data_IF_895292622581
#
_entry.id   IF_895292622581
#
_cell.length_a   1.000
_cell.length_b   1.000
_cell.length_c   1.000
_cell.angle_alpha   90.00
_cell.angle_beta   90.00
_cell.angle_gamma   90.00
#
_symmetry.space_group_name_H-M   'P 1'
#
loop_
_entity.id
_entity.type
_entity.pdbx_description
1 polymer ?
#
# COMPACT_ATOMS: atom_id res chain seq x y z
N UNK A 1 25.18 -13.16 -4.78
CA UNK A 1 23.99 -13.20 -4.30
C UNK A 1 23.63 -12.11 -3.58
N UNK A 2 23.89 -11.43 -2.67
CA UNK A 2 23.60 -10.53 -1.68
C UNK A 2 23.97 -8.87 -2.75
N UNK A 3 24.54 -9.24 -3.42
CA UNK A 3 24.89 -7.85 -4.17
C UNK A 3 23.50 -7.87 -5.01
N UNK A 4 22.78 -8.42 -5.78
CA UNK A 4 22.34 -8.54 -6.86
C UNK A 4 20.83 -8.36 -5.79
N UNK A 5 20.73 -8.67 -4.74
CA UNK A 5 19.36 -8.93 -3.92
C UNK A 5 19.02 -7.40 -3.99
N UNK A 6 20.60 -6.56 -3.07
CA UNK A 6 20.53 -4.94 -3.17
C UNK A 6 20.36 -4.44 -4.05
N UNK A 7 20.68 -4.68 -5.43
CA UNK A 7 20.32 -4.00 -6.44
C UNK A 7 18.94 -3.73 -6.94
N UNK A 8 18.61 -5.23 -6.90
CA UNK A 8 16.99 -5.27 -6.43
C UNK A 8 16.13 -4.46 -5.40
N UNK A 9 16.13 -4.82 -4.30
CA UNK A 9 15.62 -3.62 -3.04
C UNK A 9 15.90 -2.27 -3.63
N UNK A 10 16.85 -1.64 -3.84
CA UNK A 10 17.32 -0.86 -3.89
C UNK A 10 16.32 -0.05 -5.50
N UNK A 11 16.05 -1.06 -6.32
CA UNK A 11 15.44 -0.80 -7.68
C UNK A 11 14.28 -0.66 -7.33
N UNK A 12 13.50 -1.32 -6.44
CA UNK A 12 11.90 -1.33 -5.85
C UNK A 12 11.71 -0.17 -5.15
N UNK A 13 12.63 0.27 -4.31
CA UNK A 13 12.52 1.76 -3.60
C UNK A 13 12.60 2.79 -4.26
N UNK A 14 13.31 3.07 -5.24
CA UNK A 14 13.66 4.15 -5.75
C UNK A 14 12.44 4.39 -7.30
N UNK A 15 11.74 3.43 -7.16
CA UNK A 15 10.71 3.52 -8.43
C UNK A 15 11.51 3.16 -10.04
N UNK A 16 11.90 2.08 -9.81
CA UNK A 16 12.69 1.60 -11.32
C UNK A 16 11.85 1.31 -11.62
N UNK A 17 11.68 1.33 -13.52
CA UNK A 17 10.91 0.56 -14.69
C UNK A 17 10.51 -0.66 -13.49
N UNK A 18 9.29 -1.32 -14.24
CA UNK A 18 8.78 -2.30 -13.85
C UNK A 18 9.97 -3.66 -14.36
N UNK A 19 10.12 -3.07 -15.47
CA UNK A 19 11.25 -4.17 -16.75
C UNK A 19 12.23 -4.58 -16.31
N UNK A 20 13.20 -3.55 -15.74
CA UNK A 20 13.82 -3.16 -14.75
C UNK A 20 13.98 -4.05 -13.70
N UNK A 21 12.41 -3.72 -12.47
CA UNK A 21 12.64 -4.52 -11.42
C UNK A 21 12.41 -6.17 -11.67
N UNK A 22 11.95 -6.53 -12.75
CA UNK A 22 11.79 -7.46 -12.81
C UNK A 22 13.30 -8.77 -13.85
N UNK A 23 14.01 -7.49 -14.53
CA UNK A 23 15.20 -8.27 -14.88
C UNK A 23 15.67 -8.06 -13.71
N UNK A 24 16.14 -7.59 -12.71
CA UNK A 24 17.14 -7.73 -11.30
C UNK A 24 16.59 -8.72 -10.94
N UNK A 25 15.05 -9.15 -10.70
CA UNK A 25 14.75 -10.22 -9.73
C UNK A 25 15.12 -11.76 -10.26
N UNK A 26 15.44 -11.57 -12.21
CA UNK A 26 15.90 -12.90 -12.44
C UNK A 26 16.95 -13.33 -12.65
N UNK A 27 18.26 -12.07 -12.26
CA UNK A 27 19.43 -11.84 -12.06
C UNK A 27 19.76 -12.48 -10.62
N UNK A 28 18.90 -11.86 -9.87
CA UNK A 28 19.04 -12.34 -8.50
C UNK A 28 18.64 -13.97 -8.65
N UNK A 29 17.92 -14.71 -8.53
CA UNK A 29 17.59 -16.05 -9.08
C UNK A 29 18.61 -16.82 -10.10
N UNK A 30 19.13 -16.05 -11.12
CA UNK A 30 20.29 -16.98 -11.59
C UNK A 30 21.49 -16.95 -10.65
N UNK A 31 21.77 -15.82 -9.73
CA UNK A 31 22.52 -15.72 -8.95
C UNK A 31 22.69 -16.56 -7.77
N UNK A 32 21.54 -17.15 -7.15
CA UNK A 32 21.30 -18.23 -6.59
C UNK A 32 21.95 -19.64 -6.96
N UNK A 33 21.02 -19.53 -8.28
CA UNK A 33 21.84 -21.32 -8.73
C UNK A 33 23.72 -20.99 -9.02
N UNK A 34 23.83 -19.83 -9.27
CA UNK A 34 25.25 -20.17 -9.80
C UNK A 34 25.81 -20.27 -8.47
N UNK A 35 25.77 -20.02 -7.56
CA UNK A 35 26.37 -19.81 -6.07
C UNK A 35 26.38 -20.73 -5.73
N UNK A 36 25.13 -21.70 -5.80
CA UNK A 36 24.73 -23.07 -5.10
C UNK A 36 25.89 -24.23 -6.15
N UNK A 37 26.04 -23.81 -7.44
CA UNK A 37 26.89 -24.83 -7.95
C UNK A 37 28.18 -24.71 -7.72
N UNK A 38 28.91 -23.15 -7.40
CA UNK A 38 29.59 -23.04 -6.97
C UNK A 38 30.32 -23.89 -5.49
N UNK A 39 29.08 -23.72 -4.55
CA UNK A 39 29.25 -24.12 -3.28
C UNK A 39 29.40 -25.61 -3.29
N UNK A 40 28.91 -26.47 -4.20
CA UNK A 40 29.04 -28.00 -4.40
C UNK A 40 30.22 -27.99 -4.75
N UNK A 41 30.93 -27.67 -5.79
CA UNK A 41 32.07 -27.74 -6.05
C UNK A 41 33.56 -27.50 -5.39
N UNK A 42 33.37 -26.74 -3.65
CA UNK A 42 34.28 -26.27 -3.16
C UNK A 42 34.59 -28.20 -2.42
N UNK A 43 35.77 -27.68 -2.02
CA UNK A 43 36.34 -28.81 -1.12
C UNK A 43 36.63 -28.84 -0.32
N UNK A 44 36.44 -29.67 0.88
CA UNK A 44 36.21 -29.75 2.71
C UNK A 44 37.02 -29.11 3.02
N UNK A 45 37.30 -28.43 3.77
CA UNK A 45 38.57 -27.26 4.72
C UNK A 45 38.83 -27.86 5.56
N UNK A 46 40.29 -29.22 5.42
CA UNK A 46 40.93 -29.82 6.30
C UNK A 46 39.63 -31.12 6.58
N UNK A 47 39.10 -31.90 5.41
CA UNK A 47 37.89 -32.35 5.62
C UNK A 47 36.60 -31.92 6.67
N UNK A 48 36.42 -30.93 7.10
CA UNK A 48 35.42 -30.49 7.52
C UNK A 48 34.36 -29.68 6.41
N UNK A 49 33.07 -30.05 6.48
CA UNK A 49 32.31 -29.77 5.57
C UNK A 49 31.39 -28.49 6.54
N UNK A 50 31.06 -28.55 7.45
CA UNK A 50 30.41 -27.39 7.93
C UNK A 50 30.27 -26.22 7.59
N UNK A 51 31.31 -25.32 6.99
CA UNK A 51 31.11 -23.99 6.58
C UNK A 51 30.10 -24.66 5.63
N UNK A 52 30.96 -25.11 4.07
CA UNK A 52 30.10 -25.47 3.32
C UNK A 52 28.85 -26.03 2.72
N UNK A 53 27.93 -26.93 3.80
CA UNK A 53 26.96 -27.40 4.57
C UNK A 53 26.26 -26.06 4.79
N UNK A 54 26.65 -25.25 5.71
CA UNK A 54 25.75 -24.10 6.24
C UNK A 54 25.23 -22.96 5.27
N UNK A 55 26.20 -22.67 4.26
CA UNK A 55 26.48 -22.11 2.59
C UNK A 55 25.43 -22.82 2.01
N UNK A 56 25.16 -23.76 1.63
CA UNK A 56 24.68 -24.53 0.78
C UNK A 56 23.13 -24.50 1.42
N UNK A 57 22.63 -24.94 2.88
CA UNK A 57 21.43 -24.92 3.27
C UNK A 57 21.26 -22.92 3.31
N UNK A 58 21.88 -22.40 3.16
CA UNK A 58 21.22 -21.31 2.98
C UNK A 58 20.85 -20.52 1.65
N UNK A 59 21.63 -20.92 1.11
CA UNK A 59 21.18 -20.64 -0.51
C UNK A 59 20.29 -21.49 -1.05
N UNK A 60 20.02 -22.69 -1.02
CA UNK A 60 18.51 -23.31 -0.57
C UNK A 60 17.52 -23.20 -0.51
N UNK A 61 17.36 -22.36 1.06
CA UNK A 61 16.53 -21.68 1.26
C UNK A 61 16.25 -20.46 0.48
N UNK A 62 17.07 -19.46 0.48
CA UNK A 62 16.61 -18.45 -0.72
C UNK A 62 16.19 -18.71 -1.80
N UNK A 63 16.77 -20.04 -2.24
CA UNK A 63 15.91 -20.55 -3.61
C UNK A 63 14.35 -20.90 -3.55
N UNK A 64 14.41 -21.72 -2.51
CA UNK A 64 12.72 -21.62 -2.20
C UNK A 64 12.34 -20.27 -2.00
N UNK A 65 12.37 -19.30 -1.24
CA UNK A 65 12.06 -18.00 -1.12
C UNK A 65 11.75 -17.58 -2.22
N UNK A 66 12.78 -17.51 -3.19
CA UNK A 66 12.80 -16.84 -4.56
C UNK A 66 11.85 -17.14 -5.61
N UNK A 67 11.92 -18.19 -5.76
CA UNK A 67 10.97 -19.27 -6.20
C UNK A 67 9.31 -19.20 -6.22
N UNK A 68 9.05 -20.22 -4.60
CA UNK A 68 8.29 -20.84 -4.12
C UNK A 68 7.60 -19.44 -3.44
N UNK A 69 7.50 -18.86 -2.95
CA UNK A 69 7.18 -17.59 -1.96
C UNK A 69 7.00 -16.83 -3.06
N UNK A 70 7.71 -16.43 -4.01
CA UNK A 70 7.51 -15.43 -4.78
C UNK A 70 6.37 -15.95 -5.48
N UNK A 71 6.24 -16.72 -5.93
CA UNK A 71 5.30 -17.23 -7.11
C UNK A 71 3.61 -16.91 -6.19
N UNK A 72 3.60 -17.11 -4.85
CA UNK A 72 2.67 -16.89 -4.31
C UNK A 72 2.40 -14.77 -3.98
N UNK A 73 3.52 -14.34 -3.66
CA UNK A 73 3.65 -13.12 -3.44
C UNK A 73 2.75 -12.40 -4.68
N UNK A 74 3.49 -12.89 -6.35
CA UNK A 74 2.91 -12.28 -7.16
C UNK A 74 1.48 -12.56 -7.58
N UNK A 75 1.13 -14.11 -7.31
CA UNK A 75 -0.30 -14.31 -7.24
C UNK A 75 -1.35 -13.71 -6.40
N UNK A 76 -0.97 -13.20 -4.82
CA UNK A 76 -1.59 -12.18 -3.88
C UNK A 76 -1.60 -11.32 -4.05
N UNK A 77 -0.59 -9.97 -5.20
CA UNK A 77 -0.33 -8.94 -5.71
C UNK A 77 -1.46 -8.58 -6.56
N UNK A 78 -1.78 -9.85 -7.65
CA UNK A 78 -3.30 -9.06 -7.95
C UNK A 78 -4.67 -9.00 -7.35
N UNK A 79 -4.89 -9.65 -6.48
CA UNK A 79 -5.27 -9.51 -5.63
C UNK A 79 -5.78 -8.14 -4.25
N UNK A 80 -4.43 -8.22 -4.17
CA UNK A 80 -4.18 -7.80 -2.34
C UNK A 80 -4.91 -6.07 -2.59
N UNK A 81 -5.57 -5.87 -4.12
CA UNK A 81 -6.09 -4.24 -3.77
C UNK A 81 -7.37 -4.58 -3.39
N UNK A 82 -8.09 -5.51 -3.57
CA UNK A 82 -9.64 -5.92 -3.54
C UNK A 82 -9.93 -5.52 -2.18
N UNK A 83 -9.24 -5.79 -1.36
CA UNK A 83 -10.23 -5.45 0.05
C UNK A 83 -8.55 -5.37 1.11
N UNK A 84 -9.13 -4.35 2.10
CA UNK A 84 -8.21 -4.27 3.08
C UNK A 84 -7.21 -5.90 4.01
N UNK A 85 -8.34 -6.74 4.09
CA UNK A 85 -7.96 -7.98 4.30
C UNK A 85 -6.62 -8.53 3.56
N UNK A 86 -6.97 -8.22 2.61
CA UNK A 86 -6.32 -9.65 1.39
C UNK A 86 -5.09 -8.53 1.02
N UNK A 87 -4.90 -6.95 1.35
CA UNK A 87 -3.55 -6.04 1.45
C UNK A 87 -2.72 -6.70 2.82
N UNK A 88 -3.39 -6.77 3.79
CA UNK A 88 -2.43 -6.84 4.84
C UNK A 88 -2.08 -8.30 5.07
N UNK A 89 -3.26 -9.35 4.56
CA UNK A 89 -2.19 -10.39 4.13
C UNK A 89 -0.80 -10.56 3.51
N UNK A 90 -1.03 -9.47 2.47
CA UNK A 90 -0.29 -9.86 1.32
C UNK A 90 1.13 -8.75 2.33
N UNK A 91 1.12 -8.04 2.80
CA UNK A 91 2.25 -7.30 3.58
C UNK A 91 2.62 -8.20 4.56
N UNK A 92 1.75 -9.09 5.73
CA UNK A 92 2.17 -10.10 6.36
C UNK A 92 3.11 -11.07 5.58
N UNK A 93 2.40 -11.38 4.39
CA UNK A 93 3.18 -12.44 3.76
C UNK A 93 4.95 -12.09 3.69
N UNK A 94 4.92 -10.46 3.15
CA UNK A 94 6.57 -9.75 2.70
C UNK A 94 7.23 -9.97 3.54
N UNK A 95 7.11 -9.90 5.21
CA UNK A 95 7.05 -9.15 6.83
C UNK A 95 7.87 -10.78 6.76
N UNK A 96 7.20 -11.70 7.08
CA UNK A 96 7.38 -12.88 7.02
C UNK A 96 8.86 -13.73 6.42
N UNK A 97 8.48 -13.45 5.21
CA UNK A 97 9.78 -14.10 4.05
C UNK A 97 10.90 -12.78 4.28
N UNK A 98 10.62 -11.42 5.11
CA UNK A 98 11.91 -10.90 5.15
C UNK A 98 12.48 -11.20 6.51
N UNK A 99 11.60 -11.69 7.44
CA UNK A 99 11.91 -12.20 8.46
C UNK A 99 12.89 -13.32 8.65
N UNK A 100 12.23 -14.36 7.83
CA UNK A 100 12.78 -15.20 7.37
C UNK A 100 14.24 -15.77 6.52
N UNK A 101 14.59 -14.56 5.64
CA UNK A 101 15.78 -14.31 5.68
C UNK A 101 16.89 -13.78 6.10
N UNK A 102 16.41 -12.79 6.83
CA UNK A 102 17.21 -12.34 8.55
C UNK A 102 17.73 -13.40 9.19
N UNK A 103 16.79 -14.25 9.64
CA UNK A 103 17.35 -15.68 10.40
C UNK A 103 18.34 -16.28 10.17
N UNK A 104 18.13 -16.23 8.53
CA UNK A 104 18.99 -17.16 7.82
C UNK A 104 20.17 -17.11 7.48
N UNK A 105 20.39 -15.80 6.96
CA UNK A 105 21.76 -14.98 7.61
C UNK A 105 22.38 -14.67 8.76
N UNK A 106 21.55 -14.33 10.01
CA UNK A 106 22.33 -15.14 11.48
C UNK A 106 22.58 -16.27 10.94
N UNK A 107 21.52 -17.13 10.98
CA UNK A 107 22.61 -18.63 11.38
C UNK A 107 24.25 -18.86 10.63
N UNK A 108 24.06 -18.08 9.00
CA UNK A 108 25.38 -18.34 8.12
C UNK A 108 26.38 -17.53 9.08
N UNK A 109 26.22 -16.51 9.52
CA UNK A 109 27.38 -15.45 10.41
C UNK A 109 27.92 -15.63 11.72
N UNK A 110 26.54 -16.78 12.28
CA UNK A 110 26.73 -17.53 13.48
C UNK A 110 27.65 -18.27 13.07
N UNK A 111 27.64 -19.06 11.91
CA UNK A 111 28.16 -20.62 11.55
C UNK A 111 29.97 -20.00 10.86
N UNK A 112 29.75 -18.64 10.33
CA UNK A 112 31.13 -18.27 10.11
C UNK A 112 32.33 -17.89 11.07
N UNK A 113 31.33 -17.37 12.33
CA UNK A 113 32.07 -17.44 13.63
C UNK A 113 32.58 -18.38 14.16
N UNK A 114 31.81 -19.34 13.89
CA UNK A 114 32.31 -20.40 14.65
C UNK A 114 32.93 -21.71 14.54
N UNK A 115 33.07 -21.39 12.93
CA UNK A 115 34.04 -22.17 12.23
C UNK A 115 35.61 -21.41 12.44
N UNK A 116 35.71 -19.83 11.75
CA UNK A 116 36.58 -19.16 11.70
C UNK A 116 37.09 -19.07 13.55
N UNK A 117 36.64 -19.34 14.43
CA UNK A 117 37.07 -20.01 15.76
C UNK A 117 37.99 -21.49 16.14
N UNK A 118 36.98 -21.97 15.27
CA UNK A 118 37.64 -23.54 15.49
C UNK A 118 39.29 -23.46 14.84
N UNK A 119 39.17 -22.78 13.57
CA UNK A 119 39.93 -23.22 12.66
C UNK A 119 41.25 -22.28 12.90
N UNK A 120 40.97 -21.08 14.26
CA UNK A 120 41.78 -19.72 13.85
C UNK A 120 41.87 -19.21 12.96
N UNK A 121 40.96 -19.03 11.74
CA UNK A 121 40.76 -17.88 10.81
C UNK A 121 40.78 -16.70 11.60
N UNK A 122 41.36 -15.60 11.29
CA UNK A 122 40.75 -14.11 11.21
C UNK A 122 39.70 -13.76 10.18
N UNK A 123 38.71 -13.24 10.51
CA UNK A 123 37.69 -12.90 9.93
C UNK A 123 38.53 -11.57 9.58
N UNK A 124 38.29 -11.11 8.04
CA UNK A 124 38.35 -9.64 8.05
C UNK A 124 36.98 -9.53 7.57
N UNK A 125 36.61 -8.02 8.05
CA UNK A 125 35.00 -7.72 8.52
C UNK A 125 34.92 -6.54 7.64
N UNK A 126 35.67 -6.14 6.77
CA UNK A 126 35.65 -5.13 5.64
C UNK A 126 34.81 -5.12 4.44
N UNK A 127 33.87 -5.47 4.41
CA UNK A 127 33.04 -6.10 3.36
C UNK A 127 32.04 -6.89 2.95
N UNK A 128 31.63 -7.68 3.86
CA UNK A 128 30.63 -8.10 4.05
C UNK A 128 29.11 -7.32 5.10
N UNK A 129 29.60 -6.91 6.51
CA UNK A 129 28.96 -5.61 7.09
C UNK A 129 28.08 -4.82 6.96
N UNK A 130 29.20 -3.79 5.86
CA UNK A 130 28.27 -3.19 4.98
C UNK A 130 27.04 -3.25 4.20
N UNK A 131 27.00 -4.67 3.39
CA UNK A 131 26.03 -4.78 3.02
C UNK A 131 25.07 -5.25 3.60
N UNK A 132 25.05 -6.37 4.94
CA UNK A 132 24.42 -6.62 6.05
C UNK A 132 23.37 -5.58 6.47
N UNK A 133 24.50 -4.32 6.47
CA UNK A 133 23.80 -3.17 7.42
C UNK A 133 22.59 -2.59 6.45
N UNK A 134 23.26 -2.54 5.38
CA UNK A 134 22.05 -1.68 3.81
C UNK A 134 20.79 -2.53 4.17
N UNK A 135 20.86 -3.84 4.10
CA UNK A 135 19.68 -4.77 3.30
C UNK A 135 18.70 -4.57 5.06
N UNK A 136 19.30 -4.45 6.47
CA UNK A 136 18.71 -4.33 7.63
C UNK A 136 17.98 -2.78 7.44
N UNK A 137 18.90 -1.82 6.96
CA UNK A 137 18.25 -0.76 7.27
C UNK A 137 16.95 -0.53 6.50
N UNK A 138 17.23 -1.32 5.12
CA UNK A 138 15.82 -1.14 3.98
C UNK A 138 14.90 -1.93 4.92
N UNK A 139 15.19 -3.14 5.64
CA UNK A 139 14.21 -4.06 6.01
C UNK A 139 13.69 -2.89 6.84
N UNK A 140 14.11 -1.98 8.14
CA UNK A 140 13.58 -0.96 8.86
C UNK A 140 12.58 0.04 8.06
N UNK A 141 13.08 0.21 6.97
CA UNK A 141 12.10 1.59 6.24
C UNK A 141 10.74 0.87 5.75
N UNK A 142 11.15 -0.31 5.19
CA UNK A 142 9.97 -1.19 4.25
C UNK A 142 8.92 -1.25 5.94
N UNK A 143 9.25 -1.48 7.05
CA UNK A 143 8.77 -2.29 7.88
C UNK A 143 7.75 -0.93 8.77
N UNK A 144 8.47 0.20 8.89
CA UNK A 144 7.86 1.75 8.99
C UNK A 144 7.09 1.95 8.05
N UNK A 145 7.64 2.16 6.51
CA UNK A 145 6.30 2.39 5.77
C UNK A 145 5.04 1.39 5.62
N UNK A 146 4.91 0.14 5.81
CA UNK A 146 3.79 -0.66 5.99
C UNK A 146 2.91 -0.29 6.59
N UNK A 147 3.66 -0.05 8.25
CA UNK A 147 2.51 0.33 9.01
C UNK A 147 1.58 1.46 8.94
N UNK A 148 2.40 2.39 8.31
CA UNK A 148 1.35 3.44 8.06
C UNK A 148 0.44 3.76 6.73
N UNK A 149 1.16 2.71 5.78
CA UNK A 149 0.37 2.43 4.63
C UNK A 149 -0.76 1.90 4.82
N UNK A 150 -1.08 1.15 5.65
CA UNK A 150 -1.87 0.00 5.63
C UNK A 150 -3.10 0.86 6.60
N UNK A 151 -2.53 2.27 7.54
CA UNK A 151 -3.72 2.59 8.05
C UNK A 151 -4.16 3.56 6.93
N UNK A 152 -3.26 4.23 6.06
CA UNK A 152 -3.95 4.84 4.75
C UNK A 152 -4.38 4.47 3.96
N UNK A 153 -4.00 2.77 3.59
CA UNK A 153 -4.84 2.14 2.50
C UNK A 153 -6.26 1.62 3.19
N UNK A 154 -6.80 1.25 4.79
CA UNK A 154 -7.93 1.47 4.94
C UNK A 154 -8.56 2.52 4.71
N UNK A 155 -8.63 3.60 4.75
CA UNK A 155 -9.32 4.71 4.84
C UNK A 155 -9.58 4.89 3.16
N UNK A 156 -8.75 4.77 2.58
CA UNK A 156 -8.33 4.82 1.55
C UNK A 156 -9.35 4.21 0.17
N UNK A 157 -9.28 2.76 0.66
CA UNK A 157 -9.99 1.92 -0.24
C UNK A 157 -11.69 2.29 0.13
N UNK A 158 -11.75 2.50 1.59
CA UNK A 158 -13.36 2.77 2.03
C UNK A 158 -14.04 3.97 1.49
N UNK A 159 -12.91 4.79 0.91
CA UNK A 159 -13.25 6.41 0.33
C UNK A 159 -13.73 6.30 -1.37
N UNK A 160 -12.83 5.24 -2.08
CA UNK A 160 -12.73 4.52 -3.61
C UNK A 160 -14.64 4.11 -3.31
N UNK A 161 -15.03 2.74 -2.16
CA UNK A 161 -16.25 2.50 -2.28
C UNK A 161 -17.14 3.44 -1.84
N UNK A 162 -16.97 4.41 -1.21
CA UNK A 162 -17.83 5.60 -1.11
C UNK A 162 -18.05 6.22 -2.59
N UNK A 163 -17.50 6.61 -3.43
CA UNK A 163 -17.10 7.33 -4.65
C UNK A 163 -17.98 6.39 -5.41
N UNK A 164 -17.58 5.09 -5.92
CA UNK A 164 -18.32 4.40 -6.32
C UNK A 164 -19.67 4.25 -6.44
N UNK A 165 -20.02 3.85 -4.44
CA UNK A 165 -21.58 3.97 -4.33
C UNK A 165 -22.40 5.29 -5.01
N UNK A 166 -21.76 6.63 -4.77
CA UNK A 166 -22.07 7.89 -5.46
C UNK A 166 -22.42 8.31 -6.94
N UNK A 167 -21.47 7.48 -7.53
CA UNK A 167 -22.00 7.31 -9.13
C UNK A 167 -22.54 6.62 -9.42
N UNK A 168 -22.78 5.26 -9.04
CA UNK A 168 -24.48 4.46 -8.96
C UNK A 168 -25.18 5.09 -8.60
N UNK A 169 -25.24 6.50 -7.65
CA UNK A 169 -26.69 6.66 -7.18
C UNK A 169 -27.10 5.79 -5.91
N UNK A 170 -26.45 5.20 -5.36
CA UNK A 170 -26.74 4.15 -4.60
C UNK A 170 -26.51 4.65 -2.97
N UNK A 171 -27.93 5.44 -2.77
CA UNK A 171 -27.59 6.52 -1.54
C UNK A 171 -26.96 5.11 0.09
N UNK A 172 -28.01 4.55 -0.22
CA UNK A 172 -27.62 3.66 1.28
C UNK A 172 -26.38 3.19 1.29
N UNK A 173 -25.65 2.31 0.24
CA UNK A 173 -24.35 2.51 0.18
C UNK A 173 -23.45 3.42 0.27
N UNK A 174 -23.44 4.72 -0.14
CA UNK A 174 -23.26 5.82 0.02
C UNK A 174 -22.60 5.85 1.42
N UNK A 175 -24.14 6.14 2.33
CA UNK A 175 -24.07 6.75 3.81
C UNK A 175 -23.37 5.44 4.47
N UNK A 176 -23.57 4.40 3.99
CA UNK A 176 -22.69 3.14 4.70
C UNK A 176 -21.47 3.62 4.76
N UNK A 177 -21.09 3.86 3.63
CA UNK A 177 -19.71 3.66 3.39
C UNK A 177 -18.73 5.27 3.50
N UNK A 178 -19.63 6.56 3.38
CA UNK A 178 -19.06 7.41 4.54
C UNK A 178 -19.08 7.46 6.04
N UNK A 179 -19.94 6.89 6.46
CA UNK A 179 -19.63 6.44 8.44
C UNK A 179 -18.62 5.38 8.60
N UNK A 180 -17.81 4.39 7.78
CA UNK A 180 -17.00 4.08 7.10
C UNK A 180 -15.56 4.83 7.20
N UNK A 181 -15.60 5.73 6.43
CA UNK A 181 -14.55 6.69 5.92
C UNK A 181 -14.01 7.13 7.43
N UNK A 182 -15.50 7.87 8.06
CA UNK A 182 -15.08 8.93 9.14
C UNK A 182 -14.66 7.91 10.42
N UNK A 183 -14.88 7.21 10.80
CA UNK A 183 -14.80 5.87 11.82
C UNK A 183 -12.99 5.23 11.37
N UNK A 184 -13.07 5.11 10.10
CA UNK A 184 -11.44 4.63 10.07
C UNK A 184 -10.30 5.93 9.66
N UNK A 185 -10.87 7.03 9.71
CA UNK A 185 -9.67 8.01 9.81
C UNK A 185 -9.73 8.82 10.86
N UNK A 186 -10.74 8.26 11.63
CA UNK A 186 -10.27 8.75 13.23
C UNK A 186 -9.71 7.64 13.86
N UNK A 187 -9.67 6.04 13.69
CA UNK A 187 -9.01 4.81 14.41
C UNK A 187 -7.84 5.13 13.62
N UNK A 188 -7.80 5.52 12.48
CA UNK A 188 -6.45 5.47 12.05
C UNK A 188 -5.61 6.88 12.35
N UNK A 189 -6.09 8.14 12.84
CA UNK A 189 -5.72 9.25 13.46
C UNK A 189 -5.30 8.64 14.91
N UNK A 190 -5.53 7.97 15.77
CA UNK A 190 -5.05 7.97 16.90
C UNK A 190 -3.91 6.46 16.97
N UNK A 191 -3.94 5.87 16.27
CA UNK A 191 -3.24 4.87 15.58
C UNK A 191 -1.47 5.33 15.29
N UNK A 192 -1.82 6.36 14.62
CA UNK A 192 -0.86 7.76 13.80
C UNK A 192 0.28 8.17 15.23
N UNK A 193 -0.81 8.28 15.94
CA UNK A 193 -0.26 9.05 17.23
C UNK A 193 0.94 8.34 18.31
N UNK A 194 0.56 6.97 17.96
CA UNK A 194 1.51 5.83 18.73
C UNK A 194 2.79 5.67 17.73
N UNK A 195 2.97 5.72 16.72
CA UNK A 195 3.75 5.24 15.44
C UNK A 195 5.19 7.02 15.97
N UNK A 196 6.07 6.31 16.51
CA UNK A 196 7.13 7.57 16.66
C UNK A 196 7.52 8.00 14.51
N UNK A 197 8.62 8.71 14.85
CA UNK A 197 8.98 9.39 13.54
C UNK A 197 9.86 8.54 13.35
N UNK A 198 10.42 8.40 12.24
CA UNK A 198 11.53 7.50 11.76
C UNK A 198 13.45 8.19 11.99
N UNK A 199 13.44 7.98 12.67
CA UNK A 199 14.88 8.60 12.86
C UNK A 199 14.81 9.89 13.17
N UNK A 200 13.66 10.52 13.59
CA UNK A 200 14.00 11.91 13.36
C UNK A 200 12.43 12.54 12.12
N UNK A 201 12.25 11.59 10.94
CA UNK A 201 11.47 12.06 9.62
C UNK A 201 10.18 11.30 10.17
N UNK A 202 9.11 12.14 10.06
CA UNK A 202 7.97 12.53 10.61
C UNK A 202 7.28 12.59 9.45
N UNK A 203 7.85 12.66 7.96
CA UNK A 203 7.06 12.82 6.59
C UNK A 203 6.09 12.01 6.48
N UNK A 204 6.31 10.85 5.79
CA UNK A 204 5.26 10.17 5.36
C UNK A 204 4.11 9.93 7.00
N UNK A 205 4.40 10.08 8.06
CA UNK A 205 3.73 9.78 9.22
C UNK A 205 2.50 10.97 8.96
N UNK A 206 3.11 12.32 8.68
CA UNK A 206 2.34 13.69 8.51
C UNK A 206 1.56 13.69 6.97
N UNK A 207 2.12 13.35 6.13
CA UNK A 207 1.23 12.96 4.92
C UNK A 207 0.04 12.10 5.21
N UNK A 208 0.40 11.05 5.49
CA UNK A 208 -0.87 9.94 6.16
C UNK A 208 -2.12 10.60 6.79
N UNK A 209 -1.48 11.31 8.15
CA UNK A 209 -2.40 12.14 8.85
C UNK A 209 -3.50 13.40 8.09
N UNK A 210 -2.38 13.80 7.17
CA UNK A 210 -3.27 15.12 6.15
C UNK A 210 -4.50 14.24 5.17
N UNK A 211 -4.14 13.15 4.66
CA UNK A 211 -5.12 12.38 3.79
C UNK A 211 -6.03 11.68 4.58
N UNK A 212 -5.87 11.13 5.86
CA UNK A 212 -7.12 10.87 6.75
C UNK A 212 -7.93 12.12 7.08
N UNK A 213 -7.27 13.32 7.54
CA UNK A 213 -8.14 14.41 7.71
C UNK A 213 -8.76 15.01 6.49
N UNK A 214 -8.08 14.36 5.30
CA UNK A 214 -9.03 14.88 3.97
C UNK A 214 -10.23 14.09 3.56
N UNK A 215 -10.01 12.92 3.77
CA UNK A 215 -11.15 11.90 3.66
C UNK A 215 -12.18 12.14 4.53
N UNK A 216 -11.57 12.51 5.86
CA UNK A 216 -13.01 12.25 6.31
C UNK A 216 -13.68 13.89 6.21
N UNK A 217 -13.00 15.05 6.13
CA UNK A 217 -13.42 16.27 5.54
C UNK A 217 -14.22 16.13 4.70
N UNK A 218 -13.80 15.19 3.68
CA UNK A 218 -14.70 14.83 2.43
C UNK A 218 -15.87 14.42 2.68
N UNK A 219 -15.79 13.31 3.49
CA UNK A 219 -17.16 12.62 4.69
C UNK A 219 -18.01 13.64 4.89
N UNK A 220 -17.55 14.43 5.70
CA UNK A 220 -18.53 14.87 6.70
C UNK A 220 -19.36 16.07 6.24
N UNK A 221 -18.42 16.73 4.93
CA UNK A 221 -18.96 18.05 4.46
C UNK A 221 -19.90 17.94 2.94
N UNK A 222 -18.57 17.56 1.56
CA UNK A 222 -18.91 16.93 0.46
C UNK A 222 -20.35 16.13 0.40
N UNK A 223 -20.07 15.03 1.11
CA UNK A 223 -20.69 13.80 0.35
C UNK A 223 -22.34 14.22 1.18
N UNK A 224 -22.58 14.56 1.97
CA UNK A 224 -24.14 15.31 2.66
C UNK A 224 -24.26 15.91 1.32
N UNK A 225 -23.90 17.03 0.73
CA UNK A 225 -24.21 17.34 -0.44
C UNK A 225 -24.96 17.09 -1.54
N UNK A 226 -23.59 15.61 -1.67
CA UNK A 226 -23.80 15.00 -3.17
C UNK A 226 -25.51 13.84 -2.96
N UNK A 227 -25.06 13.50 -1.82
CA UNK A 227 -26.54 12.46 -0.97
C UNK A 227 -27.98 13.16 -1.27
N UNK A 228 -27.61 14.59 -0.77
CA UNK A 228 -28.95 15.13 -0.62
C UNK A 228 -29.47 15.51 -2.19
N UNK A 229 -28.54 16.40 -3.04
CA UNK A 229 -28.84 16.01 -4.09
C UNK A 229 -29.61 14.57 -4.98
N UNK A 230 -29.05 13.44 -4.87
CA UNK A 230 -29.47 12.10 -5.11
C UNK A 230 -30.90 11.87 -4.42
N UNK A 231 -31.19 12.28 -3.53
CA UNK A 231 -32.79 12.23 -2.90
C UNK A 231 -33.30 13.25 -3.44
N UNK A 232 -33.06 14.41 -3.46
CA UNK A 232 -34.11 15.26 -4.01
C UNK A 232 -34.36 15.02 -5.43
N UNK A 233 -33.79 14.66 -6.62
CA UNK A 233 -33.64 14.23 -7.40
C UNK A 233 -34.30 12.57 -7.58
N UNK A 234 -34.36 12.00 -6.79
CA UNK A 234 -35.43 10.72 -6.77
C UNK A 234 -36.95 11.15 -6.15
N UNK A 235 -36.88 12.22 -5.37
CA UNK A 235 -38.13 13.49 -4.79
C UNK A 235 -38.84 13.68 -6.74
N UNK A 236 -37.76 14.53 -7.37
CA UNK A 236 -38.89 15.09 -8.34
C UNK A 236 -38.77 14.19 -9.49
N UNK A 237 -38.29 13.30 -9.46
CA UNK A 237 -38.44 11.87 -10.49
C UNK A 237 -39.94 11.52 -10.30
N UNK A 238 -40.49 11.06 -8.94
CA UNK A 238 -41.55 10.66 -8.50
C UNK A 238 -42.94 12.07 -9.15
N UNK A 239 -42.43 13.27 -8.49
CA UNK A 239 -43.52 14.42 -9.20
C UNK A 239 -43.35 14.82 -10.15
N UNK A 240 -42.23 14.36 -11.11
CA UNK A 240 -42.40 14.61 -12.45
C UNK A 240 -43.53 13.19 -12.91
N UNK A 241 -43.29 12.24 -12.85
CA UNK A 241 -44.14 11.17 -12.90
C UNK A 241 -45.80 11.10 -12.84
N UNK A 242 -45.55 11.66 -12.00
CA UNK A 242 -47.38 11.67 -11.42
C UNK A 242 -48.04 13.04 -12.14
N UNK A 243 -46.77 13.89 -12.38
CA UNK A 243 -47.45 15.05 -13.21
C UNK A 243 -47.42 15.04 -14.79
N UNK A 244 -46.95 14.05 -15.04
CA UNK A 244 -46.41 13.75 -16.17
C UNK A 244 -48.01 13.46 -16.97
N UNK A 245 -48.28 11.70 -15.51
CA UNK A 245 -49.44 10.98 -16.12
C UNK A 245 -50.44 11.65 -16.16
N UNK A 246 -50.85 13.31 -15.78
CA UNK A 246 -52.27 13.94 -15.69
C UNK A 246 -52.33 14.58 -17.25
N UNK A 247 -53.01 14.36 -17.97
CA UNK A 247 -52.97 15.29 -18.98
C UNK A 247 -53.74 17.00 -18.74
N UNK A 248 -53.33 17.54 -19.98
CA UNK A 248 -53.33 19.04 -19.65
C UNK A 248 -54.41 19.82 -18.93
N UNK A 249 -55.93 19.42 -19.28
CA UNK A 249 -57.37 19.15 -18.35
C UNK A 249 -57.44 19.22 -17.36
N UNK A 250 -56.57 17.82 -16.82
CA UNK A 250 -56.81 16.99 -15.26
C UNK A 250 -56.08 17.96 -14.43
N UNK A 251 -54.84 18.85 -14.91
CA UNK A 251 -53.49 19.10 -13.99
C UNK A 251 -54.46 20.52 -13.28
N UNK A 252 -54.38 20.24 -11.92
CA UNK A 252 -54.86 21.49 -11.14
C UNK A 252 -53.84 22.76 -11.12
N UNK A 253 -53.61 23.95 -10.49
CA UNK A 253 -52.73 24.80 -10.25
C UNK A 253 -51.59 24.12 -9.09
N UNK A 254 -52.13 23.41 -8.14
CA UNK A 254 -51.69 22.64 -7.08
C UNK A 254 -50.67 22.01 -7.52
N UNK A 255 -50.74 21.55 -8.91
CA UNK A 255 -50.14 20.56 -9.74
C UNK A 255 -49.07 21.05 -10.33
N UNK A 256 -48.87 21.94 -10.78
CA UNK A 256 -48.45 23.24 -11.62
C UNK A 256 -47.72 23.92 -10.59
N UNK A 257 -47.94 24.22 -9.45
CA UNK A 257 -47.12 25.08 -8.30
C UNK A 257 -46.44 24.18 -7.45
N UNK A 258 -46.59 22.58 -7.30
CA UNK A 258 -45.88 21.36 -6.59
C UNK A 258 -44.51 20.93 -7.52
N UNK A 259 -45.04 21.12 -9.20
CA UNK A 259 -44.09 20.75 -10.03
C UNK A 259 -42.72 21.82 -10.28
N UNK A 260 -43.25 22.73 -10.38
CA UNK A 260 -42.25 24.39 -10.51
C UNK A 260 -41.72 24.29 -9.15
N UNK A 261 -42.19 23.90 -8.17
CA UNK A 261 -41.48 23.98 -6.93
C UNK A 261 -40.17 22.97 -6.55
N UNK A 262 -40.69 21.84 -7.24
CA UNK A 262 -39.69 20.77 -7.49
C UNK A 262 -38.63 20.99 -8.43
N UNK A 263 -38.87 21.57 -9.48
CA UNK A 263 -37.61 21.90 -10.58
C UNK A 263 -36.82 23.32 -9.79
N UNK A 264 -37.56 24.03 -8.88
CA UNK A 264 -36.53 25.12 -8.25
C UNK A 264 -35.69 24.15 -7.50
N UNK A 265 -36.71 23.21 -6.49
CA UNK A 265 -35.22 22.26 -5.66
C UNK A 265 -34.39 22.29 -6.29
N UNK A 266 -34.89 21.15 -7.21
CA UNK A 266 -33.21 20.13 -7.77
C UNK A 266 -32.70 21.32 -9.08
N UNK A 267 -32.68 22.22 -9.41
CA UNK A 267 -31.55 23.15 -10.14
C UNK A 267 -30.83 23.91 -9.39
N UNK A 268 -31.66 23.98 -7.70
CA UNK A 268 -30.74 24.55 -6.83
C UNK A 268 -29.65 23.58 -6.47
N UNK A 269 -30.26 22.20 -6.33
CA UNK A 269 -29.52 21.16 -5.68
C UNK A 269 -28.36 20.66 -6.66
N UNK A 270 -28.42 20.42 -8.09
CA UNK A 270 -27.98 20.01 -8.83
C UNK A 270 -26.05 20.99 -9.15
N UNK A 271 -26.29 22.28 -8.51
CA UNK A 271 -25.10 23.30 -8.74
C UNK A 271 -24.36 23.03 -7.14
N UNK A 272 -25.26 22.99 -6.56
CA UNK A 272 -24.33 22.93 -4.30
C UNK A 272 -23.77 20.85 -4.72
N UNK A 273 -24.43 19.88 -5.71
CA UNK A 273 -24.03 18.76 -5.77
C UNK A 273 -22.61 18.75 -6.88
N UNK A 274 -23.08 19.32 -7.66
CA UNK A 274 -21.76 19.32 -8.70
C UNK A 274 -20.30 20.19 -8.44
N UNK A 275 -20.48 21.31 -7.59
CA UNK A 275 -19.48 21.71 -6.60
C UNK A 275 -19.34 21.11 -5.77
N UNK A 276 -19.45 20.29 -4.83
CA UNK A 276 -19.29 19.45 -3.98
C UNK A 276 -18.14 18.51 -4.62
N UNK A 277 -18.74 17.65 -5.47
CA UNK A 277 -18.31 16.67 -6.72
C UNK A 277 -16.84 17.02 -7.24
N UNK A 278 -16.58 18.75 -7.81
CA UNK A 278 -15.66 19.03 -7.82
C UNK A 278 -14.63 19.44 -6.68
N UNK A 279 -15.24 20.14 -5.63
CA UNK A 279 -14.40 20.12 -4.30
C UNK A 279 -13.62 18.88 -3.88
N UNK A 280 -14.30 17.93 -3.63
CA UNK A 280 -14.37 16.62 -3.22
C UNK A 280 -13.18 15.84 -4.69
N UNK A 281 -13.25 15.68 -5.64
CA UNK A 281 -12.28 14.92 -6.33
C UNK A 281 -11.31 16.07 -6.44
N UNK A 282 -10.74 17.30 -6.58
CA UNK A 282 -9.65 18.26 -6.14
C UNK A 282 -9.18 18.27 -5.00
N UNK A 283 -9.65 17.64 -3.82
CA UNK A 283 -9.19 17.54 -2.71
C UNK A 283 -8.62 16.06 -2.92
N UNK A 284 -8.65 15.13 -3.10
CA UNK A 284 -8.69 14.01 -3.21
C UNK A 284 -7.07 13.87 -4.05
N UNK A 285 -6.99 14.40 -5.24
CA UNK A 285 -5.80 14.40 -5.87
C UNK A 285 -4.78 15.58 -5.22
N UNK A 286 -5.22 16.62 -4.69
CA UNK A 286 -3.84 16.60 -3.53
C UNK A 286 -3.76 15.95 -2.52
N UNK A 287 -4.45 14.71 -1.86
CA UNK A 287 -4.29 14.38 -0.73
C UNK A 287 -3.36 12.98 -1.81
N UNK A 288 -3.56 12.26 -2.66
CA UNK A 288 -2.82 11.48 -3.65
C UNK A 288 -1.13 11.83 -3.80
N UNK A 289 -1.50 13.39 -4.61
CA UNK A 289 -0.23 13.61 -4.67
C UNK A 289 0.75 13.85 -3.74
N UNK A 290 0.35 14.45 -2.57
CA UNK A 290 0.91 14.70 -1.20
C UNK A 290 1.91 13.21 -0.61
N UNK A 291 0.76 12.43 -0.92
CA UNK A 291 0.93 10.96 -0.19
C UNK A 291 2.34 10.18 -1.04
N UNK A 292 2.20 10.26 -2.18
CA UNK A 292 3.03 10.07 -2.92
C UNK A 292 4.64 10.61 -3.56
N UNK A 293 4.47 12.05 -3.38
CA UNK A 293 5.50 12.97 -3.38
C UNK A 293 6.36 12.63 -1.90
N UNK A 294 5.67 12.43 -0.30
CA UNK A 294 6.01 12.06 0.59
C UNK A 294 6.47 10.77 1.00
N UNK A 295 6.20 9.84 0.23
CA UNK A 295 6.72 8.55 0.50
C UNK A 295 7.81 8.44 -0.54
N UNK A 296 7.79 8.68 -2.03
CA UNK A 296 8.90 8.48 -2.78
C UNK A 296 10.30 9.33 -1.79
N UNK A 297 9.82 10.53 -1.80
CA UNK A 297 10.58 11.17 -0.57
C UNK A 297 11.51 10.69 0.46
N UNK A 298 10.69 9.37 1.08
CA UNK A 298 10.95 8.76 2.15
C UNK A 298 12.38 8.12 1.75
N UNK A 299 10.99 6.69 1.25
CA UNK A 299 12.31 5.81 0.41
C UNK A 299 13.45 6.21 -0.23
N UNK A 300 13.60 7.31 -0.90
CA UNK A 300 14.64 8.14 -1.49
C UNK A 300 15.66 8.16 -0.14
N UNK A 301 15.51 9.33 0.58
CA UNK A 301 16.24 8.98 1.51
C UNK A 301 16.64 8.56 2.49
N UNK A 302 15.53 7.19 3.25
CA UNK A 302 15.97 6.09 4.27
C UNK A 302 16.60 4.92 3.57
N UNK A 303 16.18 4.86 2.23
CA UNK A 303 17.18 3.50 1.66
C UNK A 303 17.98 3.55 0.89
N UNK A 304 19.15 2.93 1.40
CA UNK A 304 20.17 2.71 0.85
C UNK A 304 20.40 2.37 -1.03
N UNK A 305 21.34 3.60 -1.73
CA UNK A 305 21.03 3.17 -3.10
C UNK A 305 22.64 2.26 -3.34
N UNK A 306 22.02 1.26 -3.73
CA UNK A 306 22.71 0.58 -5.01
C UNK A 306 22.78 0.33 -5.98
N UNK A 307 23.72 0.08 -6.72
CA UNK A 307 24.31 -0.21 -8.20
C UNK A 307 24.87 -1.08 -8.46
#
# INVERSE_FOLDING_TARGET
MDQKYMAYTSAVAHGKRARKVEKLRKQVLESIESTRYKLIDLPYYKGDNSLRQIHLDYIDFCYKIFNDDYAKIVNTEEIAEQSFDEMQAFILLQEKIDEKLKQANEKVNKGNKDFAAKYKVNLIDGGKDDLGEKMEQASKVSKYYNQIFLIFFKCNWQDNSLTKALNEKKVNDAEQARTSVIKYANEGLLALEKIPAFGGDGSVKLACKQALQGFKAIAENEVLKMTDFILKNENFEKIKKSFDAKSQDERTKEDVDGFNKAVKEINAAVNVSNQAGANAGNKRNDLYKNWEEAVAAFYDTHTPHYR
#
